data_IF_784834697746
#
_entry.id   IF_784834697746
#
_cell.length_a   1.000
_cell.length_b   1.000
_cell.length_c   1.000
_cell.angle_alpha   90.00
_cell.angle_beta   90.00
_cell.angle_gamma   90.00
#
_symmetry.space_group_name_H-M   'P 1'
#
loop_
_entity.id
_entity.type
_entity.pdbx_description
1 polymer ?
#
# COMPACT_ATOMS: atom_id res chain seq x y z
N UNK A 1 13.88 4.58 4.50
CA UNK A 1 13.51 5.96 4.20
C UNK A 1 12.69 5.68 2.74
N UNK A 2 11.17 6.03 3.05
CA UNK A 2 10.23 5.23 1.92
C UNK A 2 9.86 6.31 1.19
N UNK A 3 10.42 6.00 -0.33
CA UNK A 3 9.64 7.62 -1.19
C UNK A 3 8.59 6.76 -2.35
N UNK A 4 7.45 7.19 -2.22
CA UNK A 4 6.64 7.00 -3.46
C UNK A 4 6.80 7.68 -4.88
N UNK A 5 8.00 8.30 -5.13
CA UNK A 5 8.43 8.53 -6.42
C UNK A 5 10.08 8.87 -6.79
N UNK A 6 10.18 8.75 -7.89
CA UNK A 6 11.37 8.35 -8.75
C UNK A 6 11.93 9.54 -8.07
N UNK A 7 13.93 8.85 -7.53
CA UNK A 7 14.32 10.16 -7.21
C UNK A 7 14.71 11.80 -8.17
N UNK A 8 14.80 12.71 -7.90
CA UNK A 8 14.99 12.97 -5.99
C UNK A 8 13.44 13.43 -5.75
N UNK A 9 13.22 12.85 -4.54
CA UNK A 9 11.51 12.69 -4.17
C UNK A 9 11.94 12.86 -2.63
N UNK A 10 10.92 13.80 -1.96
CA UNK A 10 10.65 14.12 -1.08
C UNK A 10 10.53 12.54 -0.06
N UNK A 11 11.21 11.83 0.92
CA UNK A 11 11.52 11.20 1.48
C UNK A 11 10.58 11.70 2.74
N UNK A 12 9.39 10.70 2.96
CA UNK A 12 8.61 10.41 3.94
C UNK A 12 9.10 10.86 5.63
N UNK A 13 8.34 11.20 6.27
CA UNK A 13 8.58 11.05 7.55
C UNK A 13 8.72 9.78 8.20
N UNK A 14 8.98 9.48 9.38
CA UNK A 14 8.75 7.79 10.04
C UNK A 14 7.29 8.17 10.61
N UNK A 15 6.31 6.84 10.10
CA UNK A 15 5.22 7.07 10.45
C UNK A 15 4.61 5.60 10.57
N UNK A 16 3.60 5.38 11.85
CA UNK A 16 3.17 3.88 11.71
C UNK A 16 1.71 3.61 10.77
N UNK A 17 1.02 4.35 11.00
CA UNK A 17 0.06 4.39 10.20
C UNK A 17 -0.11 5.63 9.41
N UNK A 18 -0.39 5.48 7.89
CA UNK A 18 -0.53 6.19 7.06
C UNK A 18 -2.14 5.92 6.33
N UNK A 19 -2.38 7.27 6.48
CA UNK A 19 -4.08 7.72 6.01
C UNK A 19 -3.86 8.41 4.97
N UNK A 20 -4.04 7.64 3.54
CA UNK A 20 -4.21 8.45 1.90
C UNK A 20 -5.61 8.96 1.95
N UNK A 21 -5.47 9.86 1.35
CA UNK A 21 -7.12 10.38 1.04
C UNK A 21 -6.35 11.33 -0.33
N UNK A 22 -7.33 10.98 -1.54
CA UNK A 22 -6.58 11.88 -2.57
C UNK A 22 -7.02 10.41 -4.08
N UNK A 23 -6.65 10.95 -5.04
CA UNK A 23 -6.59 10.91 -6.23
C UNK A 23 -5.28 10.38 -6.29
N UNK A 24 -4.98 8.75 -6.22
CA UNK A 24 -3.71 8.07 -5.96
C UNK A 24 -3.81 7.06 -7.20
N UNK A 25 -2.47 6.92 -7.79
CA UNK A 25 -2.22 5.52 -8.50
C UNK A 25 -2.74 4.33 -7.70
N UNK A 26 -3.15 3.21 -8.46
CA UNK A 26 -3.94 2.48 -8.12
C UNK A 26 -2.28 1.29 -7.06
N UNK A 27 -1.72 1.15 -7.73
CA UNK A 27 -0.49 0.78 -7.77
C UNK A 27 0.31 1.33 -6.29
N UNK A 28 0.01 2.81 -6.08
CA UNK A 28 0.87 3.61 -5.13
C UNK A 28 0.91 3.02 -3.73
N UNK A 29 -0.13 2.72 -3.49
CA UNK A 29 -0.40 1.81 -1.78
C UNK A 29 0.69 0.37 -1.93
N UNK A 30 0.44 -0.36 -2.83
CA UNK A 30 1.03 -1.22 -2.61
C UNK A 30 2.77 -0.80 -2.77
N UNK A 31 3.49 -0.08 -3.53
CA UNK A 31 4.73 0.44 -3.46
C UNK A 31 4.84 1.46 -2.35
N UNK A 32 4.44 2.13 -1.19
CA UNK A 32 4.62 1.98 -0.07
C UNK A 32 4.70 1.11 0.54
N UNK A 33 3.75 0.12 0.73
CA UNK A 33 4.03 -1.38 1.71
C UNK A 33 4.95 -1.69 1.52
N UNK A 34 5.58 -1.97 -0.01
CA UNK A 34 7.08 -2.43 0.07
C UNK A 34 8.20 -1.49 0.77
N UNK A 35 7.95 -0.20 0.00
CA UNK A 35 9.40 0.34 0.31
C UNK A 35 9.34 0.55 1.91
N UNK A 36 8.03 0.85 2.87
CA UNK A 36 8.08 0.60 4.51
C UNK A 36 8.74 -0.45 5.17
N UNK A 37 7.81 -1.56 4.21
CA UNK A 37 8.36 -2.71 4.56
C UNK A 37 9.99 -3.60 4.45
N UNK A 38 10.46 -3.21 3.65
CA UNK A 38 12.09 -3.21 2.62
C UNK A 38 12.76 -2.43 4.00
N UNK A 39 12.74 -1.44 4.86
CA UNK A 39 13.04 -0.64 5.73
C UNK A 39 12.74 -0.88 7.02
N UNK A 40 11.70 -1.86 7.48
CA UNK A 40 11.15 -2.43 8.73
C UNK A 40 11.26 -3.70 8.78
N UNK A 41 12.23 -4.55 8.67
CA UNK A 41 11.75 -6.32 8.51
C UNK A 41 11.49 -6.86 9.88
N UNK A 42 9.87 -7.41 9.53
CA UNK A 42 9.56 -8.12 11.06
C UNK A 42 8.01 -7.25 11.00
N UNK A 43 7.82 -6.67 10.45
CA UNK A 43 6.69 -5.81 10.39
C UNK A 43 5.84 -6.11 9.17
N UNK A 44 4.62 -5.89 9.22
CA UNK A 44 2.95 -6.01 8.61
C UNK A 44 2.65 -4.57 8.66
N UNK A 45 2.05 -4.88 7.38
CA UNK A 45 1.50 -3.44 6.74
C UNK A 45 -0.27 -3.82 6.17
N UNK A 46 -0.96 -3.29 6.65
CA UNK A 46 -2.69 -3.22 6.50
C UNK A 46 -2.81 -2.11 5.69
N UNK A 47 -4.00 -2.63 4.26
CA UNK A 47 -4.25 -1.85 3.48
C UNK A 47 -5.51 -1.78 3.29
N UNK A 48 -6.23 -0.68 4.02
CA UNK A 48 -7.77 -0.50 3.84
C UNK A 48 -7.86 0.24 2.93
N UNK A 49 -9.40 -0.31 2.07
CA UNK A 49 -9.88 -0.31 0.61
C UNK A 49 -11.12 -0.10 0.88
N UNK A 50 -12.43 0.36 0.80
CA UNK A 50 -13.59 0.55 0.49
C UNK A 50 -14.32 -0.94 -0.18
N UNK A 51 -13.64 -1.10 -1.34
CA UNK A 51 -14.13 -2.31 -2.28
C UNK A 51 -12.17 -2.95 -2.84
N UNK A 52 -12.31 -4.34 -2.20
CA UNK A 52 -11.82 -4.50 -2.36
C UNK A 52 -11.14 -5.15 -4.20
N UNK A 53 -12.58 -5.72 -4.54
CA UNK A 53 -12.76 -5.83 -6.03
C UNK A 53 -12.34 -4.70 -7.05
N UNK A 54 -13.03 -3.75 -6.41
CA UNK A 54 -12.77 -2.49 -7.57
C UNK A 54 -10.94 -1.96 -7.25
N UNK A 55 -10.86 -2.03 -6.32
CA UNK A 55 -9.24 -1.36 -5.90
C UNK A 55 -8.24 -2.50 -6.66
N UNK A 56 -8.53 -4.03 -6.98
CA UNK A 56 -8.39 -4.81 -7.65
C UNK A 56 -8.46 -4.83 -9.04
N UNK A 57 -9.23 -4.69 -9.96
CA UNK A 57 -9.59 -4.02 -11.55
C UNK A 57 -9.04 -3.26 -11.36
N UNK A 58 -8.50 -1.95 -10.73
CA UNK A 58 -7.98 -0.67 -10.90
C UNK A 58 -6.53 -1.04 -10.97
N UNK A 59 -6.27 -1.85 -10.25
CA UNK A 59 -4.56 -2.67 -10.47
C UNK A 59 -4.02 -2.94 -11.66
N UNK A 60 -5.14 -4.09 -12.24
CA UNK A 60 -5.18 -4.96 -13.19
C UNK A 60 -5.55 -3.56 -14.42
N UNK A 61 -6.08 -2.91 -14.53
CA UNK A 61 -6.61 -1.76 -15.63
C UNK A 61 -5.24 -0.56 -15.36
N UNK A 62 -4.44 -0.94 -14.74
CA UNK A 62 -3.19 0.87 -14.53
C UNK A 62 -2.63 -0.20 -14.74
N UNK A 63 -1.99 -1.67 -15.19
CA UNK A 63 -1.54 -2.65 -15.48
C UNK A 63 0.49 -2.12 -15.35
N UNK A 64 0.68 -1.81 -14.07
CA UNK A 64 1.58 -1.44 -13.42
C UNK A 64 2.93 -2.08 -13.68
N UNK A 65 4.33 -2.05 -15.38
CA UNK A 65 5.15 -2.46 -15.24
C UNK A 65 5.89 -3.09 -14.66
N UNK A 66 6.31 -1.69 -13.41
CA UNK A 66 7.28 -2.89 -12.51
C UNK A 66 6.31 -3.90 -11.51
N UNK A 67 5.64 -3.72 -11.36
CA UNK A 67 4.90 -4.75 -10.50
C UNK A 67 4.38 -6.05 -11.47
N UNK A 68 4.51 -6.44 -12.49
CA UNK A 68 4.39 -7.32 -13.62
C UNK A 68 5.98 -7.71 -13.54
N UNK A 69 6.88 -6.68 -13.77
CA UNK A 69 8.44 -7.24 -13.71
C UNK A 69 9.05 -7.93 -12.29
N UNK A 70 9.00 -6.91 -11.46
CA UNK A 70 9.49 -7.15 -10.44
C UNK A 70 8.61 -8.17 -9.30
N UNK A 71 7.33 -8.33 -9.53
CA UNK A 71 5.88 -9.03 -8.61
C UNK A 71 6.15 -10.28 -8.95
N UNK A 72 7.28 -10.71 -9.54
CA UNK A 72 7.60 -12.07 -9.75
C UNK A 72 8.98 -12.38 -8.77
N UNK A 73 9.85 -11.46 -8.49
CA UNK A 73 11.14 -11.82 -7.88
C UNK A 73 10.55 -12.66 -6.71
N UNK A 74 11.45 -13.16 -5.99
CA UNK A 74 11.16 -14.21 -4.25
C UNK A 74 11.16 -13.17 -3.17
N UNK A 75 11.97 -12.26 -3.14
CA UNK A 75 12.24 -10.88 -2.38
C UNK A 75 11.34 -10.06 -2.65
N UNK A 76 10.54 -9.80 -3.73
CA UNK A 76 9.40 -8.96 -3.57
C UNK A 76 8.05 -9.76 -2.89
N UNK A 77 8.00 -10.60 -3.40
CA UNK A 77 6.85 -11.62 -2.98
C UNK A 77 6.85 -11.95 -2.05
N UNK A 78 7.98 -12.44 -0.97
CA UNK A 78 8.28 -12.39 0.37
C UNK A 78 7.74 -10.90 1.09
N UNK A 79 8.03 -9.95 0.42
CA UNK A 79 7.44 -8.69 1.15
C UNK A 79 6.39 -7.98 1.15
N UNK A 80 5.71 -8.28 -0.03
CA UNK A 80 4.31 -8.35 -0.57
C UNK A 80 3.31 -9.33 0.26
N UNK A 81 3.57 -10.48 1.16
CA UNK A 81 3.05 -11.53 1.53
C UNK A 81 2.57 -10.95 2.98
N UNK A 82 3.87 -10.06 3.20
CA UNK A 82 3.72 -9.72 4.61
C UNK A 82 2.36 -8.13 4.50
N UNK A 83 1.51 -8.62 3.29
CA UNK A 83 0.80 -6.93 3.07
C UNK A 83 -0.59 -7.25 3.77
N UNK A 84 -1.37 -7.08 4.72
CA UNK A 84 -2.78 -7.79 4.18
C UNK A 84 -3.73 -6.58 3.62
N UNK A 85 -4.68 -7.06 3.25
CA UNK A 85 -5.81 -6.37 2.08
C UNK A 85 -6.84 -6.43 2.89
N UNK A 86 -7.39 -5.38 3.69
CA UNK A 86 -8.56 -5.96 4.23
C UNK A 86 -10.20 -4.38 3.79
N UNK A 87 -11.17 -4.80 3.13
CA UNK A 87 -12.05 -4.42 2.44
C UNK A 87 -12.69 -3.87 3.92
N UNK A 88 -13.37 -2.32 3.73
CA UNK A 88 -13.82 -1.74 5.05
C UNK A 88 -14.98 -1.13 3.86
N UNK A 89 -16.23 -1.97 4.18
CA UNK A 89 -17.60 -1.44 3.76
C UNK A 89 -17.55 -0.33 4.67
N UNK A 90 -17.97 1.23 4.39
CA UNK A 90 -18.06 2.07 4.91
C UNK A 90 -19.47 2.45 5.30
N UNK A 91 -20.08 1.44 5.73
CA UNK A 91 -21.64 1.48 6.42
C UNK A 91 -21.76 1.74 7.66
N UNK A 92 -20.70 1.48 8.77
CA UNK A 92 -21.01 1.63 10.10
C UNK A 92 -19.95 2.03 10.63
N UNK A 93 -18.65 2.64 10.35
CA UNK A 93 -17.35 2.41 11.11
C UNK A 93 -17.34 4.08 11.18
N UNK A 94 -18.01 5.08 12.08
CA UNK A 94 -17.72 5.62 13.19
C UNK A 94 -16.86 4.89 14.02
N UNK A 95 -16.19 4.88 14.15
CA UNK A 95 -14.77 4.77 15.01
C UNK A 95 -15.07 5.52 16.14
N UNK A 96 -15.75 5.69 17.12
CA UNK A 96 -15.70 6.80 18.25
C UNK A 96 -14.14 6.70 18.48
N UNK A 97 -13.59 7.85 18.55
CA UNK A 97 -12.51 8.30 19.11
C UNK A 97 -13.23 8.78 20.09
N UNK A 98 -13.48 8.09 21.30
CA UNK A 98 -13.65 8.47 22.99
C UNK A 98 -12.20 9.10 23.34
N UNK A 99 -12.38 10.40 24.18
CA UNK A 99 -11.58 11.23 24.46
C UNK A 99 -10.75 10.40 25.74
#
# INVERSE_FOLDING_TARGET
MSSLFPLPSPLLPPFDSLLLKGKYHASAPIHLCLTHLSSHPGTKAIVLTPSRQKWLQALCDFNDDWLNECGGYGAVSHILSQVDVLSVTLGYVFLSMRH
#
